data_IF_683101083073
#
_entry.id   IF_683101083073
#
_cell.length_a   1.000
_cell.length_b   1.000
_cell.length_c   1.000
_cell.angle_alpha   90.00
_cell.angle_beta   90.00
_cell.angle_gamma   90.00
#
_symmetry.space_group_name_H-M   'P 1'
#
loop_
_entity.id
_entity.type
_entity.pdbx_description
1 polymer ?
#
# COMPACT_ATOMS: atom_id res chain seq x y z
N UNK A 1 -38.01 -55.48 -6.94
CA UNK A 1 -37.77 -54.88 -5.62
C UNK A 1 -36.68 -54.06 -5.75
N UNK A 2 -36.74 -52.57 -6.23
CA UNK A 2 -35.25 -51.80 -6.62
C UNK A 2 -35.94 -50.64 -5.58
N UNK A 3 -35.20 -50.11 -4.91
CA UNK A 3 -35.56 -48.94 -3.65
C UNK A 3 -35.06 -47.85 -4.02
N UNK A 4 -35.88 -46.85 -4.98
CA UNK A 4 -34.77 -45.72 -5.22
C UNK A 4 -35.06 -44.97 -3.83
N UNK A 5 -33.32 -44.77 -3.09
CA UNK A 5 -33.93 -43.75 -2.15
C UNK A 5 -33.08 -42.73 -2.71
N UNK A 6 -34.33 -41.61 -2.64
CA UNK A 6 -34.26 -40.03 -3.37
C UNK A 6 -33.48 -39.35 -2.09
N UNK A 7 -32.00 -39.12 -2.09
CA UNK A 7 -31.57 -38.62 -1.14
C UNK A 7 -31.80 -36.83 -1.54
N UNK A 8 -32.93 -36.16 -1.02
CA UNK A 8 -33.28 -34.69 -1.00
C UNK A 8 -32.35 -33.76 -0.21
N UNK A 9 -31.24 -33.40 -0.58
CA UNK A 9 -30.04 -32.63 -0.14
C UNK A 9 -30.59 -31.45 -0.20
N UNK A 10 -31.52 -31.20 1.17
CA UNK A 10 -32.42 -29.77 1.25
C UNK A 10 -30.89 -28.95 1.47
N UNK A 11 -30.69 -28.49 0.57
CA UNK A 11 -29.52 -27.17 0.21
C UNK A 11 -30.26 -25.97 1.48
N UNK A 12 -29.96 -25.97 2.83
CA UNK A 12 -30.25 -25.15 3.78
C UNK A 12 -29.52 -23.60 2.91
N UNK A 13 -30.68 -22.88 2.50
CA UNK A 13 -30.88 -21.21 2.17
C UNK A 13 -29.73 -20.60 3.12
N UNK A 14 -28.89 -20.11 2.67
CA UNK A 14 -28.38 -18.78 3.40
C UNK A 14 -29.02 -18.21 3.56
N UNK A 15 -29.27 -18.02 5.26
CA UNK A 15 -29.90 -16.73 5.52
C UNK A 15 -29.23 -15.55 5.02
N UNK A 16 -30.57 -14.85 4.52
CA UNK A 16 -30.42 -13.00 3.99
C UNK A 16 -29.60 -12.08 4.23
N UNK A 17 -30.15 -11.87 5.76
CA UNK A 17 -29.61 -11.20 6.75
C UNK A 17 -27.86 -11.86 6.39
N UNK A 18 -27.04 -12.71 6.98
CA UNK A 18 -25.95 -13.70 6.94
C UNK A 18 -25.51 -13.20 5.64
N UNK A 19 -26.04 -13.20 4.74
CA UNK A 19 -25.28 -12.50 3.41
C UNK A 19 -24.78 -11.24 3.52
N UNK A 20 -25.98 -10.33 3.58
CA UNK A 20 -25.73 -8.98 3.65
C UNK A 20 -24.88 -8.88 4.96
N UNK A 21 -24.68 -9.21 5.72
CA UNK A 21 -23.79 -8.88 7.02
C UNK A 21 -22.33 -9.20 6.51
N UNK A 22 -21.68 -10.07 5.63
CA UNK A 22 -21.03 -11.02 5.27
C UNK A 22 -20.50 -9.73 3.94
N UNK A 23 -21.51 -9.22 3.12
CA UNK A 23 -21.09 -8.51 1.96
C UNK A 23 -20.47 -7.08 2.66
N UNK A 24 -21.34 -6.58 3.71
CA UNK A 24 -20.96 -5.38 4.58
C UNK A 24 -19.12 -5.58 5.13
N UNK A 25 -19.11 -6.09 5.54
CA UNK A 25 -17.78 -7.04 6.43
C UNK A 25 -16.58 -7.12 4.98
N UNK A 26 -17.12 -7.64 3.91
CA UNK A 26 -16.26 -7.47 2.52
C UNK A 26 -15.74 -5.91 2.18
N UNK A 27 -17.27 -5.57 1.86
CA UNK A 27 -16.76 -4.20 1.76
C UNK A 27 -15.83 -3.53 2.41
N UNK A 28 -16.55 -3.85 3.76
CA UNK A 28 -14.63 -2.72 4.54
C UNK A 28 -13.81 -3.06 4.56
N UNK A 29 -13.50 -4.50 4.81
CA UNK A 29 -12.30 -5.20 4.53
C UNK A 29 -12.00 -4.42 2.96
N UNK A 30 -12.45 -4.21 1.76
CA UNK A 30 -11.87 -3.72 0.76
C UNK A 30 -11.68 -2.76 0.66
N UNK A 31 -12.61 -1.80 1.11
CA UNK A 31 -12.33 -0.18 1.50
C UNK A 31 -10.81 -0.14 2.13
N UNK A 32 -10.81 -0.74 3.31
CA UNK A 32 -9.22 -0.49 3.94
C UNK A 32 -8.21 -1.07 2.80
N UNK A 33 -8.70 -2.24 2.66
CA UNK A 33 -6.88 -2.47 1.69
C UNK A 33 -6.85 -1.45 0.96
N UNK A 34 -8.11 -0.94 -0.15
CA UNK A 34 -7.89 -0.03 -1.18
C UNK A 34 -7.09 1.19 -0.04
N UNK A 35 -7.43 2.07 0.78
CA UNK A 35 -7.23 2.90 1.79
C UNK A 35 -5.59 2.74 2.05
N UNK A 36 -5.54 1.36 2.76
CA UNK A 36 -3.75 1.11 2.85
C UNK A 36 -2.82 1.30 1.48
N UNK A 37 -3.61 0.50 0.24
CA UNK A 37 -2.89 0.59 -0.64
C UNK A 37 -2.51 1.87 -1.30
N UNK A 38 -3.37 3.00 -0.92
CA UNK A 38 -3.14 4.10 -1.51
C UNK A 38 -2.39 4.94 -0.38
N UNK A 39 -2.18 4.72 0.90
CA UNK A 39 -0.93 5.40 1.52
C UNK A 39 0.09 4.84 1.57
N UNK A 40 0.44 3.51 1.08
CA UNK A 40 1.35 3.11 1.23
C UNK A 40 1.93 3.69 -0.61
N UNK A 41 1.25 3.35 -1.38
CA UNK A 41 1.78 4.55 -2.31
C UNK A 41 1.88 6.13 -2.22
N UNK A 42 1.15 6.55 -1.41
CA UNK A 42 1.41 7.97 -0.94
C UNK A 42 2.94 8.44 0.20
N UNK A 43 3.17 7.25 -0.06
CA UNK A 43 4.02 7.15 1.41
C UNK A 43 3.33 8.38 2.80
N UNK A 44 2.21 7.54 2.69
CA UNK A 44 1.43 8.15 3.92
C UNK A 44 1.94 8.53 5.67
N UNK A 45 1.02 8.98 6.22
CA UNK A 45 1.53 9.45 7.82
C UNK A 45 1.37 8.17 8.51
N UNK A 46 2.45 7.62 9.10
CA UNK A 46 3.15 6.68 10.10
C UNK A 46 1.45 6.24 10.98
N UNK A 47 0.78 7.18 11.63
CA UNK A 47 -0.51 6.87 12.50
C UNK A 47 -1.26 6.18 11.70
N UNK A 48 -1.50 6.80 10.73
CA UNK A 48 -2.76 5.88 9.97
C UNK A 48 -2.36 4.80 9.35
N UNK A 49 -1.44 4.57 9.00
CA UNK A 49 -0.49 3.17 8.65
C UNK A 49 -1.08 2.43 9.15
N UNK A 50 -0.72 2.13 10.35
CA UNK A 50 -0.82 1.46 11.83
C UNK A 50 -2.19 0.95 12.00
N UNK A 51 -3.29 2.41 12.16
CA UNK A 51 -4.60 2.27 12.84
C UNK A 51 -5.11 1.12 11.42
N UNK A 52 -4.42 1.18 9.86
CA UNK A 52 -5.64 0.31 8.85
C UNK A 52 -4.97 -0.86 8.99
N UNK A 53 -3.84 -1.10 9.28
CA UNK A 53 -3.22 -2.45 9.70
C UNK A 53 -3.97 -3.20 10.58
N UNK A 54 -3.95 -2.51 11.85
CA UNK A 54 -5.25 -2.89 12.66
C UNK A 54 -6.27 -3.33 12.44
N UNK A 55 -7.14 -2.25 11.63
CA UNK A 55 -8.54 -2.21 11.15
C UNK A 55 -8.95 -3.81 10.62
N UNK A 56 -7.52 -4.05 9.10
CA UNK A 56 -7.73 -4.99 8.47
C UNK A 56 -7.20 -6.14 9.22
N UNK A 57 -6.43 -5.87 10.48
CA UNK A 57 -6.39 -7.14 11.35
C UNK A 57 -7.52 -7.58 12.28
N UNK A 58 -8.01 -6.93 13.23
CA UNK A 58 -9.48 -7.28 13.37
C UNK A 58 -10.60 -7.33 12.49
N UNK A 59 -10.79 -6.62 11.32
CA UNK A 59 -11.75 -7.28 10.52
C UNK A 59 -11.67 -8.59 9.94
N UNK A 60 -10.50 -8.82 9.44
CA UNK A 60 -9.65 -9.94 8.92
C UNK A 60 -10.23 -11.35 9.33
N UNK A 61 -9.61 -11.08 11.33
CA UNK A 61 -10.12 -12.10 12.16
C UNK A 61 -11.44 -12.04 12.49
N UNK A 62 -12.65 -11.10 12.54
CA UNK A 62 -14.14 -10.92 12.51
C UNK A 62 -14.41 -12.10 11.36
N UNK A 63 -13.90 -11.54 10.12
CA UNK A 63 -14.35 -12.31 8.35
C UNK A 63 -14.03 -13.68 8.83
N UNK A 64 -12.78 -14.22 9.17
CA UNK A 64 -12.15 -15.68 9.55
C UNK A 64 -13.45 -16.58 10.65
N UNK A 65 -13.68 -15.98 11.85
CA UNK A 65 -14.76 -16.65 12.51
C UNK A 65 -16.00 -16.23 11.65
N UNK A 66 -16.61 -15.71 10.93
CA UNK A 66 -17.75 -15.61 10.63
C UNK A 66 -17.82 -16.85 9.04
N UNK A 67 -16.44 -16.84 8.47
CA UNK A 67 -16.16 -17.73 7.45
C UNK A 67 -15.93 -19.11 7.88
N UNK A 68 -15.66 -19.47 9.14
CA UNK A 68 -15.54 -20.85 9.40
C UNK A 68 -17.12 -21.30 9.67
N UNK A 69 -17.58 -20.39 10.59
CA UNK A 69 -19.31 -21.00 11.21
C UNK A 69 -19.54 -20.91 9.43
N UNK A 70 -19.78 -20.07 8.40
CA UNK A 70 -20.04 -20.08 7.06
C UNK A 70 -20.20 -21.79 6.34
N UNK A 71 -18.69 -22.03 6.93
CA UNK A 71 -18.54 -23.19 6.06
C UNK A 71 -18.50 -24.14 6.76
N UNK A 72 -18.29 -24.54 7.71
CA UNK A 72 -18.70 -25.66 9.30
C UNK A 72 -20.34 -25.99 8.80
N UNK A 73 -21.41 -24.95 8.95
CA UNK A 73 -22.84 -24.83 9.27
C UNK A 73 -23.48 -24.64 8.16
N UNK A 74 -22.85 -24.12 7.43
CA UNK A 74 -23.96 -23.56 5.82
C UNK A 74 -23.44 -24.29 4.50
N UNK A 75 -22.24 -24.65 4.43
CA UNK A 75 -21.61 -24.88 3.27
C UNK A 75 -21.38 -24.00 2.28
N UNK A 76 -21.46 -22.87 2.60
CA UNK A 76 -21.47 -21.76 1.66
C UNK A 76 -20.01 -21.21 1.43
N UNK A 77 -19.40 -22.28 0.48
CA UNK A 77 -18.01 -21.67 0.12
C UNK A 77 -17.60 -20.65 -0.55
N UNK A 78 -18.02 -20.31 -1.60
CA UNK A 78 -18.09 -18.87 -2.15
C UNK A 78 -17.99 -17.63 -0.94
N UNK A 79 -19.01 -17.53 0.03
CA UNK A 79 -19.04 -16.16 -0.01
C UNK A 79 -17.82 -16.25 1.44
N UNK A 80 -17.63 -17.42 2.26
CA UNK A 80 -16.46 -17.43 3.40
C UNK A 80 -14.92 -17.45 2.62
N UNK A 81 -14.88 -17.87 1.85
CA UNK A 81 -13.69 -17.75 1.09
C UNK A 81 -13.12 -16.48 0.36
N UNK A 82 -14.06 -15.12 -0.18
CA UNK A 82 -13.61 -13.72 -0.70
C UNK A 82 -13.18 -13.36 0.47
N UNK A 83 -13.14 -13.09 1.27
CA UNK A 83 -12.46 -12.25 2.16
C UNK A 83 -11.01 -12.55 2.38
N UNK A 84 -10.42 -13.86 3.18
CA UNK A 84 -9.46 -14.21 3.04
C UNK A 84 -8.93 -13.88 2.03
N UNK A 85 -9.59 -14.64 0.63
CA UNK A 85 -8.60 -13.89 -0.68
C UNK A 85 -8.36 -12.75 -1.38
N UNK A 86 -9.08 -11.99 -0.80
CA UNK A 86 -8.50 -10.54 -0.81
C UNK A 86 -7.98 -10.01 -0.13
N UNK A 87 -7.89 -10.07 1.11
CA UNK A 87 -6.67 -10.58 2.13
C UNK A 87 -5.75 -10.55 1.53
N UNK A 88 -5.13 -11.99 1.31
CA UNK A 88 -4.24 -12.80 0.70
C UNK A 88 -3.92 -12.06 -0.50
N UNK A 89 -4.57 -12.03 -1.41
CA UNK A 89 -4.03 -11.00 -2.32
C UNK A 89 -3.57 -9.73 -2.04
N UNK A 90 -4.22 -9.11 -1.60
CA UNK A 90 -3.24 -7.67 -0.73
C UNK A 90 -1.97 -7.70 -0.04
N UNK A 91 -1.99 -8.90 0.49
CA UNK A 91 -0.56 -9.41 1.65
C UNK A 91 0.25 -9.15 0.45
N UNK A 92 0.26 -9.95 -0.93
CA UNK A 92 0.59 -10.79 -2.02
C UNK A 92 1.32 -9.52 -2.52
N UNK A 93 0.32 -8.32 -3.19
CA UNK A 93 0.62 -7.29 -2.94
C UNK A 93 1.74 -6.12 -2.98
N UNK A 94 1.29 -5.95 -1.54
CA UNK A 94 2.47 -5.42 -0.53
C UNK A 94 3.72 -6.00 -0.68
N UNK A 95 3.98 -7.22 -0.69
CA UNK A 95 5.32 -7.64 -0.12
C UNK A 95 5.54 -7.72 -1.41
N UNK A 96 5.45 -7.43 -2.86
CA UNK A 96 5.75 -7.55 -4.15
C UNK A 96 6.39 -6.19 -4.32
N UNK A 97 5.87 -5.16 -3.17
CA UNK A 97 5.85 -3.64 -3.18
C UNK A 97 5.30 -2.88 -4.45
N UNK A 98 4.20 -3.05 -4.90
CA UNK A 98 3.07 -2.98 -5.91
C UNK A 98 2.43 -1.68 -5.70
N UNK A 99 2.43 -1.52 -4.20
CA UNK A 99 1.98 0.00 -4.38
C UNK A 99 2.73 1.42 -4.42
N UNK A 100 4.01 1.36 -3.97
CA UNK A 100 5.00 2.09 -3.89
C UNK A 100 5.17 2.00 -5.26
N UNK A 101 5.91 0.92 -6.45
CA UNK A 101 5.89 1.05 -7.50
C UNK A 101 5.07 1.64 -8.39
N UNK A 102 3.76 1.57 -7.76
CA UNK A 102 2.61 1.78 -8.79
C UNK A 102 2.60 3.20 -8.44
N UNK A 103 2.65 4.05 -7.29
CA UNK A 103 2.63 5.49 -7.22
C UNK A 103 4.06 6.26 -7.34
N UNK A 104 5.33 5.45 -7.97
CA UNK A 104 6.06 5.70 -8.12
C UNK A 104 5.93 6.21 -9.61
N UNK A 105 5.62 4.78 -10.51
CA UNK A 105 5.23 5.39 -12.08
C UNK A 105 4.00 6.27 -12.37
N UNK A 106 3.30 6.45 -11.20
CA UNK A 106 2.13 7.43 -11.79
C UNK A 106 3.15 8.87 -11.10
N UNK A 107 3.97 9.61 -10.52
CA UNK A 107 4.56 10.49 -9.95
C UNK A 107 5.94 10.64 -10.87
N UNK A 108 6.02 9.47 -11.40
CA UNK A 108 7.71 10.28 -12.27
C UNK A 108 7.68 10.98 -13.17
N UNK A 109 6.78 10.61 -14.33
CA UNK A 109 6.55 11.64 -15.33
C UNK A 109 6.53 13.32 -15.24
N UNK A 110 5.70 13.49 -13.69
CA UNK A 110 5.70 15.14 -13.11
C UNK A 110 6.86 15.49 -12.44
N UNK A 111 7.21 14.39 -11.39
CA UNK A 111 9.09 14.71 -10.83
C UNK A 111 10.14 14.85 -11.79
N UNK A 112 9.99 14.03 -12.98
CA UNK A 112 11.10 14.55 -13.96
C UNK A 112 10.80 15.94 -14.35
N UNK A 113 9.39 16.31 -15.01
CA UNK A 113 9.24 17.48 -15.44
C UNK A 113 10.16 18.42 -14.35
N UNK A 114 9.73 18.64 -13.56
CA UNK A 114 9.86 19.28 -12.49
C UNK A 114 10.94 19.31 -11.97
N UNK A 115 12.36 17.85 -11.94
CA UNK A 115 13.72 17.94 -11.81
C UNK A 115 14.69 18.73 -13.16
N UNK A 116 13.79 18.81 -13.87
CA UNK A 116 14.48 19.62 -15.32
C UNK A 116 14.98 20.99 -14.90
N UNK A 117 13.79 21.59 -14.34
CA UNK A 117 14.33 23.16 -13.74
C UNK A 117 14.48 23.22 -11.63
N UNK A 118 14.29 21.95 -11.57
CA UNK A 118 14.66 22.26 -10.08
C UNK A 118 14.13 23.06 -9.01
N UNK A 119 13.22 23.74 -9.47
CA UNK A 119 12.62 25.00 -8.78
C UNK A 119 11.88 24.72 -7.52
N UNK A 120 12.28 25.29 -6.63
CA UNK A 120 11.92 25.57 -5.28
C UNK A 120 10.44 25.86 -5.25
N UNK A 121 9.34 25.27 -4.63
CA UNK A 121 7.78 25.46 -4.63
C UNK A 121 7.90 26.36 -3.51
N UNK A 122 8.75 27.08 -2.37
CA UNK A 122 9.07 27.10 -1.41
C UNK A 122 7.54 27.20 -0.78
N UNK A 123 6.75 26.39 -0.94
CA UNK A 123 5.71 25.49 0.18
C UNK A 123 5.32 24.15 -0.61
N UNK A 124 5.06 23.51 0.66
CA UNK A 124 3.93 22.28 0.34
C UNK A 124 3.38 21.65 -0.29
N UNK A 125 3.84 21.19 -1.59
CA UNK A 125 3.27 21.08 -2.93
C UNK A 125 2.48 19.16 -2.97
N UNK A 126 1.69 18.85 -3.56
CA UNK A 126 1.42 17.38 -4.30
C UNK A 126 1.73 16.98 -5.32
N UNK A 127 2.66 16.75 -6.37
CA UNK A 127 3.29 15.76 -7.12
C UNK A 127 2.90 14.99 -7.15
N UNK A 128 2.11 14.21 -8.12
CA UNK A 128 1.38 13.11 -8.43
C UNK A 128 0.90 12.48 -7.01
N UNK A 129 1.47 11.64 -6.83
CA UNK A 129 1.37 10.53 -5.06
C UNK A 129 1.55 11.09 -4.06
N UNK A 130 3.04 11.67 -4.30
CA UNK A 130 4.02 12.58 -3.06
C UNK A 130 3.77 13.60 -2.70
N UNK A 131 3.90 13.67 -1.72
CA UNK A 131 3.53 14.65 -1.08
C UNK A 131 5.16 15.62 -0.43
N UNK A 132 5.50 16.87 -1.35
CA UNK A 132 6.47 17.35 -1.26
C UNK A 132 7.06 18.53 -0.48
N UNK A 133 7.61 18.51 0.38
CA UNK A 133 8.26 19.76 1.28
C UNK A 133 8.79 20.77 0.33
N UNK A 134 9.83 20.49 0.61
CA UNK A 134 11.01 21.22 -0.51
C UNK A 134 11.96 20.75 -1.48
N UNK A 135 12.12 21.63 -2.90
CA UNK A 135 13.42 21.06 -3.54
C UNK A 135 14.33 21.91 -3.35
N UNK A 136 15.15 20.94 -3.55
CA UNK A 136 16.97 21.20 -3.22
C UNK A 136 17.61 21.03 -4.34
N UNK A 137 18.83 21.71 -4.86
CA UNK A 137 20.07 21.02 -5.82
C UNK A 137 21.19 20.94 -5.19
N UNK A 138 21.46 19.88 -4.83
CA UNK A 138 22.44 19.39 -3.88
C UNK A 138 23.48 17.97 -4.73
N UNK A 139 24.87 18.04 -4.43
CA UNK A 139 25.97 16.95 -4.86
C UNK A 139 25.44 16.95 -6.46
N UNK A 140 25.02 17.98 -7.42
CA UNK A 140 24.99 17.83 -8.70
C UNK A 140 23.45 17.21 -8.90
N UNK A 141 22.92 16.91 -8.19
CA UNK A 141 21.35 16.50 -8.40
C UNK A 141 20.28 17.56 -8.13
N UNK A 142 19.15 16.78 -8.41
CA UNK A 142 17.89 17.71 -8.41
C UNK A 142 17.32 16.59 -6.94
N UNK A 143 17.24 17.06 -5.59
CA UNK A 143 16.68 16.12 -4.12
C UNK A 143 15.14 17.17 -4.12
N UNK A 144 14.22 15.80 -3.77
CA UNK A 144 13.00 16.12 -3.48
C UNK A 144 12.35 15.45 -2.26
N UNK A 145 12.64 16.37 -1.03
CA UNK A 145 12.45 15.84 -0.28
C UNK A 145 10.57 15.65 0.40
N UNK A 146 10.72 14.25 0.90
CA UNK A 146 9.70 13.98 1.00
C UNK A 146 9.45 14.02 2.92
N UNK A 147 7.55 13.77 3.34
CA UNK A 147 7.98 14.15 4.67
C UNK A 147 8.49 12.34 4.99
N UNK A 148 10.00 12.94 6.00
CA UNK A 148 9.67 11.48 6.52
C UNK A 148 9.02 11.03 7.83
N UNK A 149 8.63 10.34 7.86
CA UNK A 149 8.03 9.23 9.06
C UNK A 149 8.75 9.55 10.29
N UNK A 150 10.27 9.57 10.15
CA UNK A 150 11.38 9.51 11.46
C UNK A 150 11.35 10.56 11.86
N UNK A 151 11.84 10.92 13.11
CA UNK A 151 11.07 12.41 13.73
C UNK A 151 12.43 13.19 13.42
N UNK A 152 13.84 12.22 12.89
CA UNK A 152 15.12 12.78 13.26
C UNK A 152 15.93 12.29 11.47
N UNK A 153 15.18 11.75 10.72
CA UNK A 153 16.03 11.05 9.15
C UNK A 153 14.52 12.04 8.18
N UNK A 154 15.55 12.64 7.29
CA UNK A 154 14.65 13.61 6.13
C UNK A 154 14.89 11.91 4.95
N UNK A 155 14.01 12.13 4.17
CA UNK A 155 14.39 10.74 3.11
C UNK A 155 13.67 11.90 2.04
N UNK A 156 14.04 11.03 0.78
CA UNK A 156 13.10 11.55 -0.20
C UNK A 156 13.68 11.06 -1.83
N UNK A 157 13.23 11.65 -2.65
CA UNK A 157 13.99 11.50 -3.90
C UNK A 157 14.76 12.13 -4.45
N UNK A 158 15.94 11.45 -4.96
CA UNK A 158 17.25 12.04 -5.90
C UNK A 158 17.40 12.08 -7.31
N UNK A 159 17.54 13.46 -8.24
CA UNK A 159 17.62 12.95 -9.62
C UNK A 159 18.54 13.85 -10.12
N UNK A 160 19.71 11.88 -10.75
CA UNK A 160 20.96 12.68 -11.04
C UNK A 160 21.12 12.25 -12.21
N UNK A 161 20.91 13.60 -13.82
CA UNK A 161 20.58 13.53 -15.00
C UNK A 161 22.07 13.07 -15.45
N UNK A 162 23.08 13.75 -15.15
CA UNK A 162 24.30 13.68 -15.47
C UNK A 162 25.51 12.26 -15.10
N UNK A 163 25.51 12.47 -13.76
CA UNK A 163 26.39 11.69 -13.08
C UNK A 163 25.88 10.94 -11.64
N UNK A 164 26.47 9.48 -11.48
CA UNK A 164 25.90 9.07 -10.40
C UNK A 164 26.26 9.85 -9.02
N UNK A 165 25.59 9.68 -7.96
CA UNK A 165 25.94 10.61 -6.70
C UNK A 165 26.69 9.91 -6.09
N UNK A 166 27.86 10.76 -5.57
CA UNK A 166 29.18 10.52 -4.78
C UNK A 166 28.85 9.68 -3.55
N UNK A 167 28.05 9.52 -2.64
CA UNK A 167 27.79 8.60 -1.79
C UNK A 167 26.61 7.62 -1.54
N UNK A 168 27.27 6.59 -2.33
CA UNK A 168 26.09 5.26 -2.68
C UNK A 168 26.59 4.38 -1.53
N UNK A 169 25.13 4.15 -0.95
CA UNK A 169 24.25 3.17 0.36
C UNK A 169 24.01 3.83 1.76
N UNK A 170 24.15 3.12 2.04
CA UNK A 170 23.58 3.31 4.03
C UNK A 170 24.37 5.36 4.33
N UNK A 171 23.49 5.20 5.14
CA UNK A 171 24.62 6.64 5.23
C UNK A 171 25.48 6.54 6.50
N UNK A 172 26.68 6.66 6.67
CA UNK A 172 27.49 6.57 7.80
C UNK A 172 27.66 7.96 8.48
N UNK A 173 27.52 8.78 8.06
CA UNK A 173 27.39 10.20 8.61
C UNK A 173 26.58 10.98 7.32
N UNK A 174 25.69 11.96 7.31
CA UNK A 174 24.94 12.84 6.50
C UNK A 174 24.16 12.08 5.38
N UNK A 175 23.80 12.23 3.93
CA UNK A 175 22.92 11.68 3.12
C UNK A 175 23.61 10.48 2.56
N UNK A 176 22.83 9.86 2.55
CA UNK A 176 23.05 8.45 1.67
C UNK A 176 22.19 8.15 0.59
N UNK A 177 22.62 7.69 -0.53
CA UNK A 177 21.46 7.57 -1.76
C UNK A 177 21.75 6.09 -2.22
N UNK A 178 20.62 5.38 -2.35
CA UNK A 178 20.56 3.99 -2.79
C UNK A 178 19.73 4.11 -4.31
N UNK A 179 20.17 3.31 -4.89
CA UNK A 179 19.68 3.31 -6.58
C UNK A 179 17.98 2.55 -6.65
N UNK A 180 17.35 3.50 -7.17
CA UNK A 180 15.86 3.30 -6.95
C UNK A 180 15.22 2.61 -8.47
N UNK A 181 15.36 4.08 -9.32
CA UNK A 181 15.08 3.69 -10.86
C UNK A 181 15.90 4.59 -12.02
N UNK A 182 16.38 3.86 -12.92
CA UNK A 182 17.58 4.63 -13.95
C UNK A 182 18.63 5.57 -13.05
N UNK A 183 17.88 6.91 -13.31
CA UNK A 183 18.47 7.69 -12.63
C UNK A 183 18.45 8.70 -11.90
N UNK A 184 17.00 8.00 -10.98
CA UNK A 184 16.65 7.72 -9.53
C UNK A 184 17.28 7.09 -8.24
N UNK A 185 17.36 7.96 -7.37
CA UNK A 185 17.94 6.96 -5.88
C UNK A 185 16.83 7.97 -5.04
N UNK A 186 16.81 6.68 -4.32
CA UNK A 186 16.29 7.22 -2.99
C UNK A 186 17.31 7.96 -2.06
N UNK A 187 17.43 9.00 -1.30
CA UNK A 187 18.03 9.48 -0.26
C UNK A 187 17.62 9.16 1.10
N UNK A 188 18.51 8.81 2.26
CA UNK A 188 18.20 9.04 3.25
C UNK A 188 19.46 10.24 4.10
N UNK A 189 18.89 11.39 4.90
CA UNK A 189 19.68 11.86 6.02
C UNK A 189 19.38 12.25 6.99
N UNK A 190 20.29 11.13 7.98
CA UNK A 190 20.35 11.61 9.32
C UNK A 190 20.90 12.89 9.53
N UNK A 191 20.26 13.70 10.52
CA UNK A 191 20.49 14.99 10.95
C UNK A 191 20.75 15.12 12.26
#
# INVERSE_FOLDING_TARGET
MLISVSSTATARRTPSWFVLWMGLLTALILLCCLALFWQLAAEGTFPLEVVLWLAIGVLGAVALLFGLVGLLRYRAFFYSLISPVIIGVFVVLVWQNVPETTGWKLSRDILQTQAADCANPGHRTRLGVYTITFITRRDGGCLFYTQGTETNSSRGFAYFPNAAPPYIGTPTSGIGYEPFHGNWYRFTEES
#
